data_IF_420206808691
#
_entry.id   IF_420206808691
#
_cell.length_a   1.000
_cell.length_b   1.000
_cell.length_c   1.000
_cell.angle_alpha   90.00
_cell.angle_beta   90.00
_cell.angle_gamma   90.00
#
_symmetry.space_group_name_H-M   'P 1'
#
loop_
_entity.id
_entity.type
_entity.pdbx_description
1 polymer ?
#
# COMPACT_ATOMS: atom_id res chain seq x y z
N UNK A 1 -11.57 78.09 -78.09
CA UNK A 1 -13.13 77.86 -77.69
C UNK A 1 -13.55 76.64 -77.62
N UNK A 2 -13.71 76.81 -75.99
CA UNK A 2 -14.87 76.22 -75.36
C UNK A 2 -14.71 74.50 -75.00
N UNK A 3 -14.50 75.15 -73.48
CA UNK A 3 -14.75 74.09 -72.36
C UNK A 3 -14.41 72.46 -72.01
N UNK A 4 -13.34 72.65 -71.36
CA UNK A 4 -13.44 71.01 -70.35
C UNK A 4 -14.38 71.15 -69.42
N UNK A 5 -14.93 69.91 -69.32
CA UNK A 5 -15.57 69.37 -67.70
C UNK A 5 -14.66 68.32 -67.24
N UNK A 6 -14.16 68.54 -65.84
CA UNK A 6 -13.48 67.46 -65.27
C UNK A 6 -14.57 66.69 -64.32
N UNK A 7 -14.42 65.59 -64.65
CA UNK A 7 -15.35 64.57 -63.37
C UNK A 7 -14.55 63.51 -62.97
N UNK A 8 -14.21 64.24 -61.78
CA UNK A 8 -13.44 63.21 -60.57
C UNK A 8 -14.42 62.08 -59.98
N UNK A 9 -13.63 61.08 -60.26
CA UNK A 9 -14.05 59.93 -59.42
C UNK A 9 -13.59 59.19 -58.60
N UNK A 10 -14.31 59.26 -57.66
CA UNK A 10 -13.87 58.84 -56.09
C UNK A 10 -14.03 57.17 -55.87
N UNK A 11 -12.60 56.74 -55.95
CA UNK A 11 -12.82 55.18 -56.00
C UNK A 11 -12.82 55.18 -54.29
N UNK A 12 -13.72 54.03 -53.87
CA UNK A 12 -13.60 53.98 -52.30
C UNK A 12 -13.24 52.12 -52.80
N UNK A 13 -12.11 52.11 -51.63
CA UNK A 13 -11.71 50.81 -51.37
C UNK A 13 -12.04 50.67 -50.28
N UNK A 14 -13.12 49.33 -50.60
CA UNK A 14 -13.88 48.53 -49.54
C UNK A 14 -12.36 47.50 -48.93
N UNK A 15 -11.98 47.62 -47.66
CA UNK A 15 -10.85 46.64 -47.05
C UNK A 15 -11.88 45.14 -46.67
N UNK A 16 -11.54 44.62 -47.55
CA UNK A 16 -11.84 42.73 -46.89
C UNK A 16 -10.93 42.68 -45.93
N UNK A 17 -11.59 42.50 -44.58
CA UNK A 17 -10.79 42.09 -43.59
C UNK A 17 -10.90 40.22 -43.91
N UNK A 18 -9.93 39.71 -44.20
CA UNK A 18 -10.00 38.44 -43.88
C UNK A 18 -9.50 37.86 -42.13
N UNK A 19 -10.55 37.59 -41.37
CA UNK A 19 -10.28 37.14 -40.13
C UNK A 19 -9.61 35.33 -40.22
N UNK A 20 -8.80 35.04 -40.34
CA UNK A 20 -8.37 34.09 -40.31
C UNK A 20 -8.60 33.57 -38.67
N UNK A 21 -9.67 33.00 -38.35
CA UNK A 21 -9.84 31.84 -37.32
C UNK A 21 -9.26 30.41 -37.36
N UNK A 22 -7.76 30.44 -36.76
CA UNK A 22 -6.97 29.39 -36.33
C UNK A 22 -8.01 28.68 -36.21
N UNK A 23 -8.98 27.72 -35.96
CA UNK A 23 -9.31 26.09 -35.34
C UNK A 23 -8.08 25.27 -34.94
N UNK A 24 -7.48 26.09 -33.66
CA UNK A 24 -6.83 24.52 -33.15
C UNK A 24 -7.57 23.70 -32.51
N UNK A 25 -7.54 22.53 -33.50
CA UNK A 25 -8.29 21.17 -33.04
C UNK A 25 -7.05 20.90 -31.72
N UNK A 26 -7.17 20.59 -30.34
CA UNK A 26 -7.17 20.37 -29.69
C UNK A 26 -7.24 18.61 -29.87
N UNK A 27 -5.19 18.25 -30.53
CA UNK A 27 -5.27 16.60 -30.60
C UNK A 27 -5.49 16.46 -28.89
N UNK A 28 -6.59 14.30 -29.03
CA UNK A 28 -6.93 13.98 -27.85
C UNK A 28 -5.48 13.47 -27.62
N UNK A 29 -5.23 13.88 -26.22
CA UNK A 29 -4.26 13.03 -25.97
C UNK A 29 -4.13 11.53 -25.85
N UNK A 30 -3.77 10.74 -26.43
CA UNK A 30 -3.14 9.61 -26.87
C UNK A 30 -3.40 8.70 -25.22
N UNK A 31 -4.44 8.48 -24.68
CA UNK A 31 -4.33 8.15 -23.66
C UNK A 31 -3.09 7.37 -23.74
N UNK A 32 -2.36 7.21 -22.96
CA UNK A 32 -1.55 6.54 -22.39
C UNK A 32 -1.83 4.92 -22.40
N UNK A 33 -1.12 3.88 -23.38
CA UNK A 33 -1.71 2.70 -23.12
C UNK A 33 -1.12 1.94 -21.78
N UNK A 34 -2.55 1.47 -21.39
CA UNK A 34 -1.97 0.29 -19.59
C UNK A 34 -1.27 -0.57 -20.02
N UNK A 35 -0.25 -0.50 -18.99
CA UNK A 35 0.84 -1.73 -19.21
C UNK A 35 0.61 -3.17 -19.20
N UNK A 36 1.03 -3.56 -19.73
CA UNK A 36 0.57 -5.64 -19.98
C UNK A 36 1.43 -6.27 -19.12
N UNK A 37 0.53 -7.10 -18.35
CA UNK A 37 1.52 -7.27 -17.13
C UNK A 37 2.02 -8.85 -17.82
N UNK A 38 3.49 -9.08 -18.28
CA UNK A 38 4.46 -9.97 -18.39
C UNK A 38 5.25 -10.51 -17.00
N UNK A 39 5.45 -11.76 -17.06
CA UNK A 39 5.97 -12.31 -15.98
C UNK A 39 7.63 -12.22 -16.37
N UNK A 40 8.24 -11.83 -14.63
CA UNK A 40 9.58 -11.08 -14.74
C UNK A 40 10.61 -12.37 -14.33
N UNK A 41 12.00 -12.25 -15.62
CA UNK A 41 12.85 -13.03 -14.62
C UNK A 41 13.13 -12.88 -13.53
N UNK A 42 13.50 -14.07 -12.28
CA UNK A 42 13.91 -13.94 -10.81
C UNK A 42 15.07 -13.38 -11.11
N UNK A 43 15.97 -12.67 -10.33
CA UNK A 43 17.18 -12.36 -10.11
C UNK A 43 17.26 -12.02 -8.57
N UNK A 44 18.58 -12.22 -8.15
CA UNK A 44 18.57 -12.52 -6.56
C UNK A 44 18.76 -11.05 -6.53
N UNK A 45 19.19 -10.09 -7.00
CA UNK A 45 19.65 -8.14 -6.68
C UNK A 45 19.35 -7.91 -8.15
N UNK A 46 18.59 -7.11 -8.10
CA UNK A 46 18.69 -6.10 -9.34
C UNK A 46 18.96 -4.62 -9.07
N UNK A 47 20.28 -4.34 -9.09
CA UNK A 47 21.07 -2.89 -8.63
C UNK A 47 20.16 -1.99 -9.21
N UNK A 48 19.80 -1.70 -10.53
CA UNK A 48 19.11 -0.56 -11.06
C UNK A 48 20.34 1.06 -10.71
N UNK A 49 19.44 1.50 -10.37
CA UNK A 49 19.98 3.27 -10.09
C UNK A 49 20.41 3.26 -8.68
N UNK A 50 20.39 1.94 -7.83
CA UNK A 50 20.67 2.21 -6.61
C UNK A 50 20.59 2.89 -5.47
N UNK A 51 21.18 2.54 -4.11
CA UNK A 51 21.14 3.01 -3.17
C UNK A 51 22.08 4.39 -2.66
N UNK A 52 22.56 4.85 -3.70
CA UNK A 52 23.30 6.38 -3.49
C UNK A 52 23.24 7.57 -2.68
N UNK A 53 21.75 7.43 -2.50
CA UNK A 53 21.60 8.66 -0.99
C UNK A 53 21.87 8.13 0.14
N UNK A 54 21.42 7.11 0.59
CA UNK A 54 21.62 6.70 2.25
C UNK A 54 23.11 6.33 1.94
N UNK A 55 23.95 5.34 0.94
CA UNK A 55 25.17 4.87 0.80
C UNK A 55 25.74 6.02 0.80
N UNK A 56 25.82 7.06 0.89
CA UNK A 56 26.59 8.56 0.74
C UNK A 56 26.45 9.09 2.44
N UNK A 57 25.55 9.35 2.69
CA UNK A 57 25.28 9.53 4.27
C UNK A 57 26.08 8.71 5.28
N UNK A 58 25.76 7.21 5.12
CA UNK A 58 25.86 5.98 5.88
C UNK A 58 28.03 6.15 5.95
N UNK A 59 28.11 5.93 4.48
CA UNK A 59 29.85 6.76 4.77
C UNK A 59 30.39 7.73 4.87
N UNK A 60 29.67 9.11 5.10
CA UNK A 60 30.13 9.94 5.75
C UNK A 60 29.69 10.36 7.06
N UNK A 61 29.38 8.79 7.78
CA UNK A 61 29.22 9.14 9.25
C UNK A 61 27.89 9.86 9.72
N UNK A 62 27.30 10.15 9.08
CA UNK A 62 25.48 10.96 9.15
C UNK A 62 24.33 9.84 10.08
N UNK A 63 24.20 10.65 10.55
CA UNK A 63 22.30 9.44 11.06
C UNK A 63 21.32 9.40 9.95
N UNK A 64 20.65 8.18 9.95
CA UNK A 64 20.21 7.77 8.80
C UNK A 64 19.07 6.95 9.52
N UNK A 65 17.41 7.38 8.63
CA UNK A 65 16.57 6.66 9.21
C UNK A 65 16.04 5.35 8.07
N UNK A 66 16.20 3.95 8.20
CA UNK A 66 15.66 3.38 7.28
C UNK A 66 14.33 2.85 7.60
N UNK A 67 13.29 3.14 6.74
CA UNK A 67 12.00 2.80 6.65
C UNK A 67 11.65 1.08 6.45
N UNK A 68 10.62 0.74 7.51
CA UNK A 68 10.55 -1.21 7.25
C UNK A 68 8.85 -0.83 6.31
N UNK A 69 8.50 -0.93 5.44
CA UNK A 69 7.17 -0.88 4.97
C UNK A 69 6.56 -2.11 3.89
N UNK A 70 5.91 -2.64 4.93
CA UNK A 70 5.55 -3.99 4.54
C UNK A 70 4.00 -4.75 5.64
N UNK A 71 4.28 -6.41 5.25
CA UNK A 71 3.25 -7.07 5.88
C UNK A 71 3.82 -7.68 6.86
N UNK A 72 3.03 -9.06 7.67
CA UNK A 72 3.15 -9.97 8.81
C UNK A 72 5.02 -9.75 9.04
N UNK A 73 5.70 -10.51 7.58
CA UNK A 73 6.98 -10.48 7.58
C UNK A 73 7.60 -9.69 8.01
N UNK A 74 7.67 -8.46 7.51
CA UNK A 74 8.44 -7.64 7.88
C UNK A 74 8.04 -6.59 9.27
N UNK A 75 6.58 -6.73 9.70
CA UNK A 75 6.10 -6.81 11.05
C UNK A 75 6.76 -7.13 12.30
N UNK A 76 6.96 -8.85 11.91
CA UNK A 76 8.20 -9.33 13.04
C UNK A 76 9.37 -8.49 13.63
N UNK A 77 9.58 -8.94 14.72
CA UNK A 77 11.18 -8.89 15.07
C UNK A 77 12.08 -9.62 14.65
N UNK A 78 12.22 -9.66 13.18
CA UNK A 78 13.03 -10.80 12.48
C UNK A 78 14.15 -9.76 11.12
N UNK A 79 14.20 -10.30 9.97
CA UNK A 79 14.75 -9.58 9.10
C UNK A 79 14.78 -7.77 9.26
N UNK A 80 14.11 -7.25 10.09
CA UNK A 80 14.15 -5.85 9.81
C UNK A 80 15.05 -6.00 10.97
N UNK A 81 15.30 -6.13 12.36
CA UNK A 81 16.04 -5.40 13.08
C UNK A 81 17.32 -6.23 13.08
N UNK A 82 17.53 -7.32 12.31
CA UNK A 82 19.37 -8.28 12.11
C UNK A 82 19.34 -7.21 10.84
N UNK A 83 18.74 -6.72 9.79
CA UNK A 83 19.05 -5.31 9.12
C UNK A 83 19.51 -3.90 9.40
N UNK A 84 18.50 -3.72 10.36
CA UNK A 84 19.20 -2.44 11.28
C UNK A 84 20.27 -2.68 11.97
N UNK A 85 20.98 -3.98 13.12
CA UNK A 85 22.00 -3.98 13.52
C UNK A 85 22.95 -4.02 12.48
N UNK A 86 22.71 -4.90 11.36
CA UNK A 86 24.00 -5.16 10.32
C UNK A 86 24.37 -3.76 9.52
N UNK A 87 23.45 -2.54 9.58
CA UNK A 87 23.50 -1.51 8.91
C UNK A 87 24.61 -1.12 10.38
N UNK A 88 24.17 -0.67 11.32
CA UNK A 88 24.93 -0.11 12.63
C UNK A 88 26.46 -0.55 12.61
N UNK A 89 26.90 -2.19 12.25
CA UNK A 89 28.12 -2.57 12.82
C UNK A 89 28.46 -2.61 11.44
N UNK A 90 28.29 -2.47 10.16
CA UNK A 90 29.28 -1.85 8.81
C UNK A 90 29.14 -0.74 8.94
N UNK A 91 28.41 0.11 9.47
CA UNK A 91 28.72 2.02 9.19
C UNK A 91 28.72 2.45 10.63
N UNK A 92 29.69 1.94 11.65
CA UNK A 92 30.14 2.48 13.07
C UNK A 92 29.84 4.03 13.59
N UNK A 93 30.17 5.17 12.44
CA UNK A 93 30.42 6.18 12.48
C UNK A 93 28.94 6.80 12.35
N UNK A 94 28.05 6.18 11.80
CA UNK A 94 26.33 6.57 11.34
C UNK A 94 26.02 6.14 12.71
N UNK A 95 24.73 6.72 12.60
CA UNK A 95 23.86 6.18 13.38
C UNK A 95 22.36 5.71 12.79
N UNK A 96 22.17 4.77 13.31
CA UNK A 96 21.18 4.50 12.13
C UNK A 96 20.27 4.04 13.32
N UNK A 97 18.87 4.51 12.99
CA UNK A 97 17.00 4.57 13.58
C UNK A 97 16.41 3.69 12.59
N UNK A 98 15.50 3.00 13.15
CA UNK A 98 14.61 2.22 12.69
C UNK A 98 13.35 2.82 12.63
N UNK A 99 12.78 3.03 11.45
CA UNK A 99 11.22 3.29 10.87
C UNK A 99 10.23 1.99 11.34
N UNK A 100 9.66 1.48 12.10
CA UNK A 100 8.88 0.10 11.80
C UNK A 100 7.43 0.68 11.44
N UNK A 101 7.19 0.76 9.82
CA UNK A 101 6.35 1.35 9.59
C UNK A 101 5.51 -0.09 8.66
N UNK A 102 5.46 -1.58 9.29
CA UNK A 102 4.93 -2.44 8.76
C UNK A 102 3.22 -2.88 9.64
N UNK A 103 2.59 -3.42 9.14
CA UNK A 103 1.34 -4.03 9.83
C UNK A 103 1.14 -5.39 9.21
N UNK A 104 0.93 -6.21 10.01
CA UNK A 104 0.88 -8.03 9.86
C UNK A 104 -0.81 -7.79 9.07
N UNK A 105 -0.75 -8.66 7.94
CA UNK A 105 -1.93 -9.03 7.26
C UNK A 105 -2.49 -7.83 6.54
N UNK A 106 -1.58 -7.11 5.79
CA UNK A 106 -1.58 -5.67 5.01
C UNK A 106 -0.97 -5.78 3.79
N UNK A 107 -1.61 -5.73 2.88
CA UNK A 107 -1.20 -5.51 0.99
C UNK A 107 -0.47 -4.27 0.49
N UNK A 108 -0.42 -3.66 0.08
CA UNK A 108 -0.07 -2.68 -0.78
C UNK A 108 -1.12 -1.74 -0.99
N UNK A 109 -2.42 -2.15 -1.16
CA UNK A 109 -3.81 -1.27 -0.91
C UNK A 109 -4.14 -0.50 -0.28
N UNK A 110 -3.50 -1.25 1.11
CA UNK A 110 -3.62 -0.66 2.38
C UNK A 110 -2.24 0.33 2.81
N UNK A 111 -0.84 -0.08 2.24
CA UNK A 111 -0.42 0.31 2.30
C UNK A 111 0.12 2.09 2.16
N UNK A 112 -0.49 2.13 0.75
CA UNK A 112 -0.48 3.43 0.16
C UNK A 112 -1.09 4.73 0.77
N UNK A 113 -2.21 4.27 1.35
CA UNK A 113 -2.53 5.53 2.51
C UNK A 113 -2.30 5.60 3.48
N UNK A 114 -1.30 4.53 4.17
CA UNK A 114 -0.56 5.14 5.64
C UNK A 114 0.94 5.36 5.25
N UNK A 115 1.69 5.08 4.23
CA UNK A 115 2.86 5.40 3.61
C UNK A 115 3.20 6.99 4.55
N UNK A 116 2.06 7.83 4.08
CA UNK A 116 2.64 9.12 4.82
C UNK A 116 3.11 9.24 6.31
N UNK A 117 1.67 8.40 6.87
CA UNK A 117 1.54 8.59 8.67
C UNK A 117 3.11 7.63 9.04
N UNK A 118 2.55 6.18 8.69
CA UNK A 118 3.68 5.08 8.92
C UNK A 118 5.40 5.15 8.83
N UNK A 119 5.52 5.69 7.45
CA UNK A 119 6.90 6.37 6.97
C UNK A 119 7.17 7.62 6.82
N UNK A 120 6.73 8.23 6.43
CA UNK A 120 7.41 9.39 5.57
C UNK A 120 7.26 10.61 6.80
N UNK A 121 6.29 10.66 7.57
CA UNK A 121 6.18 11.97 8.87
C UNK A 121 7.99 11.55 9.23
N UNK A 122 8.19 10.22 9.62
CA UNK A 122 9.55 9.84 10.55
C UNK A 122 10.79 10.77 9.11
N UNK A 123 11.07 11.03 8.09
CA UNK A 123 11.68 11.38 7.10
C UNK A 123 13.13 10.35 6.28
N UNK A 124 12.09 8.88 6.21
CA UNK A 124 13.43 7.76 6.09
C UNK A 124 14.18 8.64 4.82
N UNK A 125 15.56 8.49 5.20
CA UNK A 125 16.81 8.10 3.95
C UNK A 125 16.62 6.91 3.04
N UNK A 126 15.96 5.89 3.85
CA UNK A 126 15.86 4.42 2.77
C UNK A 126 14.84 4.09 3.23
N UNK A 127 13.77 3.80 2.28
CA UNK A 127 12.46 2.89 2.59
C UNK A 127 12.43 1.45 1.83
N UNK A 128 12.69 0.77 2.72
CA UNK A 128 12.34 -0.87 1.70
C UNK A 128 10.79 -1.00 2.20
N UNK A 129 10.31 -1.73 1.04
CA UNK A 129 8.75 -2.28 0.57
C UNK A 129 8.64 -3.94 0.78
N UNK A 130 7.85 -3.67 1.58
CA UNK A 130 7.53 -5.94 0.99
C UNK A 130 5.95 -6.04 1.39
N UNK A 131 5.53 -6.26 0.44
CA UNK A 131 3.97 -6.68 -0.18
C UNK A 131 3.98 -7.83 -0.82
N UNK A 132 4.54 -8.55 -1.60
CA UNK A 132 4.56 -9.31 -2.57
C UNK A 132 3.75 -10.45 -2.31
N UNK A 133 3.94 -11.00 -0.48
CA UNK A 133 3.17 -11.90 -0.14
C UNK A 133 1.69 -11.95 -0.11
N UNK A 134 1.74 -10.55 0.40
CA UNK A 134 -0.11 -10.22 1.05
C UNK A 134 -0.72 -9.84 -0.29
N UNK A 135 -0.24 -9.49 -1.45
CA UNK A 135 -0.74 -9.23 -2.65
C UNK A 135 -0.96 -9.91 -4.12
N UNK A 136 -0.02 -11.28 -3.16
CA UNK A 136 -0.25 -12.61 -4.14
C UNK A 136 -1.83 -12.87 -5.11
N UNK A 137 -2.61 -12.38 -4.41
CA UNK A 137 -4.09 -13.03 -5.07
C UNK A 137 -4.47 -11.59 -5.50
N UNK A 138 -4.05 -10.06 -5.40
CA UNK A 138 -4.28 -8.93 -5.96
C UNK A 138 -3.99 -9.20 -7.64
N UNK A 139 -5.06 -8.08 -8.67
CA UNK A 139 -4.70 -8.00 -9.68
C UNK A 139 -3.34 -7.36 -10.38
N UNK A 140 -2.18 -7.50 -11.22
CA UNK A 140 -1.46 -6.91 -11.15
C UNK A 140 -1.59 -5.07 -11.52
N UNK A 141 -2.87 -4.84 -11.79
CA UNK A 141 -3.48 -3.64 -11.92
C UNK A 141 -3.60 -2.42 -11.05
N UNK A 142 -3.73 -3.45 -9.59
CA UNK A 142 -4.00 -3.33 -8.65
C UNK A 142 -3.12 -2.47 -7.73
N UNK A 143 -1.83 -3.68 -8.01
CA UNK A 143 -0.67 -3.69 -7.22
C UNK A 143 0.26 -2.65 -7.98
N UNK A 144 0.03 -2.30 -9.47
CA UNK A 144 0.82 -1.21 -9.76
C UNK A 144 0.28 -0.23 -9.43
N UNK A 145 -1.28 0.33 -9.27
CA UNK A 145 -1.76 1.54 -8.60
C UNK A 145 -1.55 1.75 -7.31
N UNK A 146 -1.09 0.76 -6.77
CA UNK A 146 -0.89 1.15 -5.17
C UNK A 146 0.48 1.11 -4.22
N UNK A 147 1.35 0.08 -5.44
CA UNK A 147 2.74 0.45 -5.59
C UNK A 147 3.64 1.97 -6.01
N UNK A 148 3.00 2.04 -7.21
CA UNK A 148 3.35 3.60 -7.97
C UNK A 148 2.58 4.62 -6.60
N UNK A 149 1.83 4.63 -6.29
CA UNK A 149 1.34 5.51 -5.23
C UNK A 149 2.02 5.47 -3.70
N UNK A 150 2.82 4.38 -3.87
CA UNK A 150 3.75 4.54 -2.73
C UNK A 150 5.21 5.18 -2.81
N UNK A 151 5.49 5.23 -4.10
CA UNK A 151 6.37 4.90 -5.05
C UNK A 151 6.65 6.49 -4.94
N UNK A 152 5.59 7.20 -5.82
CA UNK A 152 5.47 9.23 -5.83
C UNK A 152 4.89 9.43 -4.43
N UNK A 153 4.47 8.98 -3.69
CA UNK A 153 4.16 9.76 -2.13
C UNK A 153 5.85 9.73 -1.96
N UNK A 154 6.25 8.96 -1.86
CA UNK A 154 8.03 9.19 -1.30
C UNK A 154 8.78 9.92 -1.31
N UNK A 155 8.57 10.01 -3.10
CA UNK A 155 9.50 10.85 -3.61
C UNK A 155 9.18 12.18 -3.92
N UNK A 156 7.78 12.37 -3.59
CA UNK A 156 7.15 13.95 -3.90
C UNK A 156 7.61 14.36 -2.34
N UNK A 157 8.05 13.67 -1.16
CA UNK A 157 7.99 14.38 0.13
C UNK A 157 9.61 14.21 0.11
N UNK A 158 10.38 13.41 0.05
CA UNK A 158 11.69 13.78 -0.19
C UNK A 158 12.55 13.25 -1.67
N UNK A 159 12.67 13.65 -2.49
CA UNK A 159 13.21 12.93 -3.90
C UNK A 159 14.38 12.26 -3.74
N UNK A 160 15.26 12.60 -2.03
CA UNK A 160 16.51 12.00 -1.64
C UNK A 160 16.36 10.62 -0.98
N UNK A 161 15.10 10.38 -0.51
CA UNK A 161 14.96 9.12 -0.20
C UNK A 161 15.12 7.65 -1.15
N UNK A 162 16.27 6.76 -0.77
CA UNK A 162 16.59 5.77 -1.92
C UNK A 162 15.32 4.77 -1.40
N UNK A 163 14.53 3.81 -2.04
CA UNK A 163 13.52 2.82 -1.98
C UNK A 163 14.20 1.69 -2.67
N UNK A 164 13.83 0.67 -1.87
CA UNK A 164 14.06 -0.69 -2.47
C UNK A 164 13.14 -1.77 -2.35
N UNK A 165 12.51 -2.19 -3.18
CA UNK A 165 11.55 -3.86 -2.94
C UNK A 165 12.58 -5.11 -2.69
N UNK A 166 11.83 -5.30 -1.99
CA UNK A 166 12.46 -6.72 -1.53
C UNK A 166 11.16 -8.07 -1.52
N UNK A 167 11.05 -9.30 -1.74
CA UNK A 167 10.56 -10.28 -1.80
C UNK A 167 10.46 -11.40 -1.13
N UNK A 168 9.41 -11.60 -0.12
CA UNK A 168 9.89 -12.25 0.87
C UNK A 168 9.14 -14.15 0.14
N UNK A 169 9.69 -15.04 0.81
CA UNK A 169 9.36 -16.40 0.02
C UNK A 169 8.32 -16.84 0.85
N UNK A 170 6.72 -17.17 0.54
CA UNK A 170 5.64 -18.29 1.00
C UNK A 170 5.99 -19.51 0.22
N UNK A 171 5.72 -20.72 0.94
CA UNK A 171 5.38 -21.99 0.18
C UNK A 171 4.23 -21.55 -0.95
N UNK A 172 4.47 -22.22 -2.00
CA UNK A 172 3.76 -22.40 -3.67
C UNK A 172 4.20 -20.70 -4.58
N UNK A 173 5.54 -20.53 -4.14
CA UNK A 173 6.83 -19.97 -5.06
C UNK A 173 7.31 -20.74 -5.45
N UNK A 174 7.93 -21.61 -4.97
CA UNK A 174 9.22 -22.59 -5.55
C UNK A 174 8.83 -22.82 -7.25
N UNK A 175 7.16 -23.04 -7.22
CA UNK A 175 7.46 -23.54 -9.01
C UNK A 175 7.62 -22.51 -10.10
N UNK A 176 7.46 -21.57 -9.86
CA UNK A 176 7.64 -20.07 -10.65
C UNK A 176 9.35 -19.73 -9.62
N UNK A 177 10.21 -19.87 -8.82
CA UNK A 177 11.38 -19.42 -8.60
C UNK A 177 12.54 -20.41 -9.99
N UNK A 178 11.84 -22.06 -9.71
CA UNK A 178 12.52 -22.82 -10.05
C UNK A 178 12.37 -22.83 -11.54
N UNK A 179 11.67 -22.29 -12.46
CA UNK A 179 11.31 -21.95 -13.55
C UNK A 179 12.26 -20.60 -13.83
N UNK A 180 13.01 -19.90 -13.21
CA UNK A 180 14.01 -18.72 -12.65
C UNK A 180 12.41 -17.75 -13.47
N UNK A 181 11.63 -17.51 -12.86
CA UNK A 181 10.58 -16.45 -13.02
C UNK A 181 10.26 -16.22 -11.32
N UNK A 182 9.83 -14.59 -11.69
CA UNK A 182 9.01 -14.10 -10.29
C UNK A 182 7.66 -14.60 -10.18
N UNK A 183 7.23 -14.93 -8.74
CA UNK A 183 5.60 -14.80 -8.49
C UNK A 183 5.12 -14.01 -9.19
N UNK A 184 3.79 -13.84 -9.58
CA UNK A 184 3.25 -13.06 -10.02
C UNK A 184 2.82 -11.59 -9.06
N UNK A 185 2.78 -11.94 -8.07
CA UNK A 185 2.80 -10.17 -7.62
C UNK A 185 4.27 -9.31 -7.75
N UNK A 186 5.26 -10.32 -7.53
CA UNK A 186 6.61 -9.88 -7.56
C UNK A 186 6.99 -9.01 -9.23
N UNK A 187 6.63 -10.09 -9.93
CA UNK A 187 6.59 -9.55 -11.69
C UNK A 187 6.12 -8.07 -11.60
N UNK A 188 5.00 -8.11 -11.04
CA UNK A 188 4.35 -6.78 -11.45
C UNK A 188 5.17 -5.76 -10.63
N UNK A 189 5.46 -5.56 -9.52
CA UNK A 189 6.69 -4.98 -9.03
C UNK A 189 7.71 -4.82 -9.57
N UNK A 190 8.38 -5.83 -10.15
CA UNK A 190 9.56 -5.91 -10.46
C UNK A 190 9.33 -4.55 -12.33
N UNK A 191 8.00 -4.88 -12.87
CA UNK A 191 7.43 -3.98 -13.72
C UNK A 191 7.65 -2.70 -13.34
N UNK A 192 7.36 -2.35 -12.56
CA UNK A 192 7.16 -0.73 -11.57
C UNK A 192 8.64 -0.47 -11.11
N UNK A 193 9.65 -1.47 -10.84
CA UNK A 193 10.71 -1.24 -10.08
C UNK A 193 12.07 -0.72 -11.83
N UNK A 194 11.75 -1.50 -12.98
CA UNK A 194 12.45 -1.31 -14.07
C UNK A 194 11.87 0.16 -14.60
N UNK A 195 10.39 0.60 -14.09
CA UNK A 195 10.11 2.29 -14.92
C UNK A 195 10.73 3.02 -14.44
N UNK A 196 10.67 2.64 -12.89
CA UNK A 196 11.08 4.28 -11.65
C UNK A 196 13.14 3.84 -11.80
N UNK A 197 13.28 2.67 -12.01
CA UNK A 197 15.28 2.46 -11.88
C UNK A 197 15.33 1.69 -9.79
N UNK A 198 14.18 0.98 -9.06
CA UNK A 198 14.38 1.26 -8.16
C UNK A 198 14.84 -0.32 -8.13
N UNK A 199 15.96 -0.43 -7.06
CA UNK A 199 16.83 -1.42 -6.76
C UNK A 199 15.69 -2.24 -6.48
N UNK A 200 15.89 -3.68 -6.48
CA UNK A 200 14.89 -4.82 -5.44
C UNK A 200 15.93 -6.23 -5.22
N UNK A 201 15.60 -6.71 -4.18
CA UNK A 201 16.49 -8.05 -3.31
C UNK A 201 15.50 -9.18 -3.51
N UNK A 202 15.61 -10.52 -4.03
CA UNK A 202 14.63 -10.85 -3.90
C UNK A 202 15.04 -12.35 -3.23
N UNK A 203 14.84 -12.26 -1.73
CA UNK A 203 15.26 -13.57 -0.87
C UNK A 203 14.50 -14.55 -0.81
N UNK A 204 13.47 -14.95 -2.04
CA UNK A 204 12.80 -15.83 -1.99
C UNK A 204 13.53 -16.96 -2.45
N UNK A 205 14.69 -16.57 -3.70
CA UNK A 205 15.60 -17.18 -4.15
C UNK A 205 16.76 -17.76 -3.60
N UNK A 206 16.80 -16.87 -2.40
CA UNK A 206 18.06 -17.79 -1.49
C UNK A 206 17.50 -19.15 -0.93
N UNK A 207 16.08 -18.70 -0.38
CA UNK A 207 15.20 -20.09 0.40
C UNK A 207 15.22 -21.36 -0.62
N UNK A 208 14.84 -21.21 -1.59
CA UNK A 208 14.69 -22.24 -2.86
C UNK A 208 15.88 -22.79 -2.95
N UNK A 209 16.93 -21.81 -3.05
CA UNK A 209 18.80 -22.56 -3.53
C UNK A 209 18.88 -23.11 -2.44
N UNK A 210 19.02 -22.51 -1.20
CA UNK A 210 19.19 -23.77 0.17
C UNK A 210 18.90 -24.51 -0.07
N UNK A 211 17.02 -24.72 0.45
CA UNK A 211 16.13 -26.37 -0.39
C UNK A 211 16.92 -27.07 -1.33
N UNK A 212 16.89 -26.32 -2.32
CA UNK A 212 17.36 -27.57 -3.56
C UNK A 212 18.68 -28.03 -2.76
N UNK A 213 19.56 -27.53 -2.31
CA UNK A 213 21.25 -27.68 -2.02
C UNK A 213 20.72 -28.63 -0.86
N UNK A 214 19.50 -29.51 -0.38
CA UNK A 214 19.37 -29.90 1.30
C UNK A 214 19.74 -29.44 2.54
N UNK A 215 20.05 -28.42 2.53
CA UNK A 215 20.28 -27.28 3.45
C UNK A 215 19.15 -26.06 4.35
N UNK A 216 17.80 -26.56 3.67
CA UNK A 216 16.45 -26.02 4.57
C UNK A 216 15.49 -26.74 4.19
N UNK A 217 14.30 -26.56 5.31
CA UNK A 217 12.99 -27.01 4.65
C UNK A 217 12.20 -26.54 4.88
N UNK A 218 11.21 -25.80 4.07
CA UNK A 218 10.33 -24.60 4.01
C UNK A 218 9.14 -24.60 5.12
N UNK A 219 8.90 -26.10 5.53
CA UNK A 219 7.36 -25.89 6.37
C UNK A 219 8.00 -27.31 6.96
N UNK A 220 8.45 -27.14 8.70
CA UNK A 220 7.77 -28.14 9.49
C UNK A 220 7.46 -27.60 10.54
N UNK A 221 6.68 -28.78 10.95
CA UNK A 221 5.93 -28.70 12.39
C UNK A 221 6.93 -28.51 13.85
N UNK A 222 7.96 -29.86 13.56
CA UNK A 222 8.97 -30.13 14.48
C UNK A 222 10.30 -29.42 13.95
N UNK A 223 11.10 -29.91 14.72
CA UNK A 223 12.76 -29.70 14.49
C UNK A 223 13.38 -30.47 13.68
N UNK A 224 14.22 -29.31 12.70
CA UNK A 224 15.22 -30.43 11.55
C UNK A 224 16.64 -30.73 11.91
N UNK A 225 16.78 -31.86 11.15
CA UNK A 225 18.46 -31.86 11.64
C UNK A 225 19.38 -31.41 11.41
N UNK A 226 20.33 -31.39 12.21
CA UNK A 226 21.29 -30.75 12.53
C UNK A 226 22.18 -30.34 11.24
N UNK A 227 22.20 -28.77 10.93
CA UNK A 227 22.89 -28.31 9.97
C UNK A 227 21.56 -27.95 8.51
N UNK A 228 20.16 -28.29 9.12
CA UNK A 228 19.47 -28.23 7.96
C UNK A 228 18.53 -26.52 8.16
N UNK A 229 18.03 -26.03 8.18
CA UNK A 229 17.56 -25.07 8.31
C UNK A 229 16.12 -24.93 8.51
N UNK A 230 15.00 -25.20 9.58
CA UNK A 230 14.04 -24.93 9.36
C UNK A 230 13.23 -23.83 9.12
N UNK A 231 12.85 -23.36 7.83
CA UNK A 231 12.28 -22.16 7.71
C UNK A 231 10.93 -21.22 8.26
N UNK A 232 10.39 -22.44 8.52
CA UNK A 232 9.14 -21.60 8.87
C UNK A 232 8.31 -22.81 9.39
N UNK A 233 7.45 -22.58 10.36
CA UNK A 233 5.96 -23.52 10.90
C UNK A 233 4.64 -23.45 10.03
N UNK A 234 4.62 -22.75 9.30
CA UNK A 234 3.16 -22.67 8.79
C UNK A 234 3.48 -22.17 6.93
N UNK A 235 4.70 -21.74 7.04
CA UNK A 235 5.24 -22.14 5.29
C UNK A 235 4.89 -20.42 5.09
N UNK A 236 5.02 -19.44 5.83
CA UNK A 236 5.08 -18.26 5.20
C UNK A 236 5.88 -17.49 5.99
N UNK A 237 5.71 -17.39 7.50
CA UNK A 237 6.30 -16.75 8.13
C UNK A 237 7.67 -17.40 8.99
N UNK A 238 9.03 -16.54 8.35
CA UNK A 238 9.78 -17.65 8.52
C UNK A 238 10.43 -17.50 10.34
N UNK A 239 11.06 -18.42 10.93
CA UNK A 239 12.21 -18.40 11.95
C UNK A 239 12.73 -17.79 12.35
N UNK A 240 13.64 -17.55 13.56
CA UNK A 240 14.93 -16.55 13.00
C UNK A 240 15.84 -16.81 12.41
N UNK A 241 15.91 -18.04 11.98
CA UNK A 241 17.33 -18.59 11.33
C UNK A 241 16.74 -18.04 9.39
N UNK A 242 15.45 -18.61 9.36
CA UNK A 242 14.98 -17.81 8.29
C UNK A 242 14.77 -16.75 7.73
N UNK A 243 14.36 -15.49 9.09
CA UNK A 243 15.14 -14.41 8.89
C UNK A 243 16.49 -13.92 8.84
N UNK A 244 17.20 -14.94 9.36
CA UNK A 244 19.10 -14.61 9.08
C UNK A 244 19.02 -14.73 8.15
N UNK A 245 18.93 -15.41 6.99
CA UNK A 245 19.14 -15.69 5.84
C UNK A 245 18.61 -14.31 4.63
N UNK A 246 17.30 -13.98 5.59
CA UNK A 246 17.02 -12.61 5.36
C UNK A 246 18.21 -11.66 5.16
N UNK A 247 18.47 -11.20 5.98
CA UNK A 247 19.34 -10.10 7.04
C UNK A 247 20.81 -10.39 5.67
N UNK A 248 20.99 -11.54 5.49
CA UNK A 248 22.46 -11.58 5.13
C UNK A 248 21.90 -11.54 3.66
N UNK A 249 21.38 -12.02 3.10
CA UNK A 249 20.99 -11.38 1.77
C UNK A 249 21.08 -9.78 1.07
N UNK A 250 19.96 -8.88 2.07
CA UNK A 250 20.11 -7.62 2.53
C UNK A 250 21.99 -7.19 2.36
N UNK A 251 22.86 -7.72 3.25
CA UNK A 251 23.78 -7.21 3.63
C UNK A 251 24.62 -7.72 2.63
N UNK A 252 24.36 -8.30 1.80
CA UNK A 252 25.34 -8.78 0.23
C UNK A 252 24.71 -7.71 -1.06
N UNK A 253 23.42 -7.96 -0.64
CA UNK A 253 22.96 -7.28 -2.12
C UNK A 253 22.97 -5.91 -1.77
N UNK A 254 23.20 -5.51 -0.44
CA UNK A 254 23.49 -3.77 -0.09
C UNK A 254 25.08 -3.38 -0.50
N UNK A 255 25.98 -4.17 -0.09
CA UNK A 255 27.35 -4.35 -0.77
C UNK A 255 27.71 -4.09 -2.18
N UNK A 256 26.69 -5.04 -3.05
CA UNK A 256 26.69 -5.15 -4.58
C UNK A 256 26.11 -3.62 -4.95
N UNK A 257 25.06 -3.74 -4.90
CA UNK A 257 24.64 -2.43 -4.70
C UNK A 257 25.35 -1.35 -4.92
N UNK A 258 26.09 -1.13 -4.10
CA UNK A 258 27.01 -0.34 -3.53
C UNK A 258 28.15 0.13 -3.91
N UNK A 259 28.67 -0.86 -5.20
CA UNK A 259 29.65 -0.59 -5.77
C UNK A 259 29.41 0.35 -7.05
N UNK A 260 28.11 0.23 -7.51
CA UNK A 260 28.06 1.34 -8.70
C UNK A 260 27.06 2.46 -8.38
N UNK A 261 26.58 2.40 -7.43
CA UNK A 261 25.59 3.51 -6.94
C UNK A 261 25.88 4.90 -6.29
N UNK A 262 25.82 5.95 -7.13
CA UNK A 262 25.71 7.02 -6.90
C UNK A 262 24.60 8.23 -6.24
N UNK A 263 24.78 9.28 -5.40
CA UNK A 263 23.68 10.01 -4.96
C UNK A 263 22.75 10.53 -6.45
N UNK A 264 21.31 10.28 -6.52
CA UNK A 264 20.41 11.21 -7.19
C UNK A 264 19.44 11.15 -6.55
N UNK A 265 19.45 12.53 -7.70
CA UNK A 265 17.63 13.11 -7.57
C UNK A 265 16.37 12.23 -8.05
N UNK A 266 15.55 11.94 -6.93
CA UNK A 266 14.11 11.08 -8.09
C UNK A 266 13.31 12.28 -8.82
N UNK A 267 13.30 13.26 -8.42
CA UNK A 267 12.22 14.21 -8.82
C UNK A 267 11.87 13.99 -10.36
N UNK A 268 12.82 13.60 -11.11
CA UNK A 268 12.52 13.59 -12.35
C UNK A 268 11.72 12.79 -13.10
N UNK A 269 11.71 11.23 -11.97
CA UNK A 269 11.11 10.37 -12.62
C UNK A 269 9.46 10.61 -11.75
N UNK A 270 8.75 11.72 -11.58
CA UNK A 270 8.14 11.27 -11.33
C UNK A 270 7.27 12.31 -12.32
N UNK A 271 8.01 12.50 -13.87
CA UNK A 271 7.23 13.26 -14.52
C UNK A 271 6.47 12.49 -15.23
N UNK A 272 6.69 11.48 -15.85
CA UNK A 272 5.87 10.16 -16.33
C UNK A 272 5.53 8.92 -15.35
N UNK A 273 4.47 8.49 -15.43
CA UNK A 273 3.24 8.02 -14.50
C UNK A 273 4.11 6.31 -14.73
N UNK A 274 3.44 5.04 -14.18
CA UNK A 274 4.03 4.08 -15.31
C UNK A 274 2.60 3.67 -15.30
N UNK A 275 1.38 3.87 -14.25
CA UNK A 275 -0.16 3.66 -14.83
C UNK A 275 -0.55 5.42 -14.45
N UNK A 276 -1.53 5.79 -15.12
CA UNK A 276 -1.92 6.67 -15.55
C UNK A 276 -2.96 7.43 -14.07
N UNK A 277 -3.79 6.14 -13.37
CA UNK A 277 -4.61 6.12 -12.21
C UNK A 277 -4.16 5.80 -11.04
N UNK A 278 -2.66 5.80 -10.71
CA UNK A 278 -1.82 5.28 -9.48
C UNK A 278 -2.43 6.39 -8.61
N UNK A 279 -2.52 5.22 -7.43
CA UNK A 279 -2.73 5.79 -6.16
C UNK A 279 -2.37 7.17 -5.35
N UNK A 280 -1.31 7.61 -6.13
CA UNK A 280 -0.57 9.08 -5.15
C UNK A 280 -1.26 9.63 -4.30
N UNK A 281 -2.37 9.89 -5.01
CA UNK A 281 -3.67 10.91 -3.96
C UNK A 281 -4.41 10.29 -2.67
N UNK A 282 -3.73 8.80 -2.54
CA UNK A 282 -3.99 8.10 -1.25
C UNK A 282 -4.01 9.21 -0.24
N UNK A 283 -4.74 9.15 0.99
CA UNK A 283 -4.84 9.98 2.38
C UNK A 283 -5.80 9.24 3.38
N UNK A 284 -5.19 9.70 4.39
CA UNK A 284 -5.50 8.65 5.64
C UNK A 284 -5.87 10.13 6.10
N UNK A 285 -7.54 10.06 6.55
CA UNK A 285 -8.15 11.11 7.02
C UNK A 285 -8.75 10.82 8.75
N UNK A 286 -8.58 11.64 9.92
CA UNK A 286 -9.10 10.82 10.95
C UNK A 286 -10.93 11.55 10.81
N UNK A 287 -11.16 10.42 12.03
CA UNK A 287 -12.61 10.62 11.92
C UNK A 287 -13.23 11.63 13.00
N UNK A 288 -13.91 12.64 12.56
CA UNK A 288 -14.65 13.94 13.84
C UNK A 288 -15.86 13.78 13.93
N UNK A 289 -15.99 14.58 15.34
CA UNK A 289 -16.85 14.18 16.17
C UNK A 289 -18.44 14.48 14.66
N UNK A 290 -18.15 15.21 14.11
CA UNK A 290 -19.55 16.31 13.46
C UNK A 290 -20.16 14.96 12.23
N UNK A 291 -18.97 14.11 11.78
CA UNK A 291 -19.13 12.50 10.88
C UNK A 291 -20.37 11.10 11.53
N UNK A 292 -20.11 11.45 12.94
CA UNK A 292 -20.57 10.58 14.10
C UNK A 292 -22.43 10.75 14.81
N UNK A 293 -22.77 10.00 14.01
CA UNK A 293 -24.34 10.13 15.09
C UNK A 293 -24.19 10.27 16.62
N UNK A 294 -25.23 10.53 17.15
CA UNK A 294 -24.81 10.30 19.02
C UNK A 294 -24.41 9.42 19.86
N UNK A 295 -25.02 8.02 18.87
CA UNK A 295 -24.81 6.70 19.36
C UNK A 295 -23.14 6.23 19.21
N UNK A 296 -22.24 6.48 18.88
CA UNK A 296 -20.95 6.20 19.11
C UNK A 296 -20.61 7.23 19.95
N UNK A 297 -19.20 6.57 20.32
CA UNK A 297 -18.28 6.22 21.78
C UNK A 297 -16.96 6.41 20.53
N UNK A 298 -16.31 7.16 21.68
CA UNK A 298 -14.96 7.44 21.93
C UNK A 298 -14.40 6.24 22.93
N UNK A 299 -13.40 5.35 22.24
CA UNK A 299 -13.00 4.15 22.88
C UNK A 299 -12.31 5.33 24.10
N UNK A 300 -12.40 4.82 25.33
CA UNK A 300 -11.01 5.32 26.29
C UNK A 300 -10.00 4.89 26.12
N UNK A 301 -8.66 5.85 25.97
CA UNK A 301 -7.36 5.62 25.62
C UNK A 301 -6.91 4.34 27.04
N UNK A 302 -6.93 4.05 27.47
CA UNK A 302 -7.28 2.81 28.27
C UNK A 302 -7.69 1.65 28.31
N UNK A 303 -8.72 1.52 27.26
CA UNK A 303 -9.72 0.50 26.88
C UNK A 303 -8.51 -0.10 26.30
N UNK A 304 -8.59 -2.26 26.41
CA UNK A 304 -7.64 -2.86 25.76
C UNK A 304 -7.16 -2.48 24.08
N UNK A 305 -8.56 -2.43 23.19
CA UNK A 305 -8.57 -2.25 22.31
C UNK A 305 -7.73 -0.97 21.45
N UNK A 306 -7.95 -0.01 22.38
CA UNK A 306 -7.15 1.46 22.18
C UNK A 306 -5.77 1.37 22.33
N UNK A 307 -5.50 1.02 23.24
CA UNK A 307 -4.20 0.35 23.35
C UNK A 307 -3.18 -0.52 22.55
N UNK A 308 -4.28 -1.25 22.04
CA UNK A 308 -3.70 -2.07 21.41
C UNK A 308 -3.51 -1.56 20.28
N UNK A 309 -4.42 -1.01 19.49
CA UNK A 309 -4.43 -0.81 18.12
C UNK A 309 -4.03 1.07 18.20
N UNK A 310 -4.10 1.92 18.91
CA UNK A 310 -4.29 3.41 18.66
C UNK A 310 -3.10 3.74 18.35
N UNK A 311 -2.14 3.00 18.36
CA UNK A 311 -0.73 3.83 17.82
C UNK A 311 -0.85 3.46 16.04
N UNK A 312 -1.52 2.72 15.45
CA UNK A 312 -1.74 2.47 14.05
C UNK A 312 -3.38 3.01 13.45
N UNK A 313 -3.81 3.37 14.39
CA UNK A 313 -5.15 3.94 13.79
C UNK A 313 -5.70 4.76 14.43
N UNK A 314 -4.79 5.66 15.50
CA UNK A 314 -5.25 6.88 16.06
C UNK A 314 -6.28 6.81 16.94
N UNK A 315 -7.40 7.64 17.39
CA UNK A 315 -8.88 7.62 17.67
C UNK A 315 -9.38 6.31 17.44
N UNK A 316 -9.82 5.59 17.52
CA UNK A 316 -11.08 4.93 17.79
C UNK A 316 -12.02 5.10 18.69
N UNK A 317 -13.27 4.97 16.84
CA UNK A 317 -14.55 4.92 17.65
C UNK A 317 -15.64 3.99 17.85
N UNK A 318 -16.71 3.03 18.73
CA UNK A 318 -17.44 2.22 18.40
C UNK A 318 -18.51 2.57 18.92
N UNK A 319 -19.74 1.81 18.02
CA UNK A 319 -20.95 1.97 17.84
C UNK A 319 -21.59 0.38 17.86
N UNK A 320 -22.14 0.26 19.05
CA UNK A 320 -23.07 -0.78 19.33
C UNK A 320 -24.66 -1.23 18.91
N UNK A 321 -25.26 0.36 18.93
CA UNK A 321 -26.21 0.27 18.45
C UNK A 321 -26.91 0.05 17.42
N UNK A 322 -27.76 -0.64 16.33
CA UNK A 322 -28.02 -0.37 15.30
C UNK A 322 -28.77 1.25 14.88
N UNK A 323 -28.94 1.98 13.42
CA UNK A 323 -29.25 3.05 13.05
C UNK A 323 -27.74 3.60 13.34
N UNK A 324 -26.50 3.11 14.51
CA UNK A 324 -25.62 4.57 14.37
C UNK A 324 -24.65 4.46 13.62
N UNK A 325 -24.88 5.68 12.81
CA UNK A 325 -24.31 6.35 11.47
C UNK A 325 -23.18 7.30 11.62
N UNK A 326 -22.12 6.85 10.71
CA UNK A 326 -21.07 7.84 10.17
C UNK A 326 -21.28 8.19 8.87
N UNK A 327 -21.07 9.34 8.80
CA UNK A 327 -21.09 10.12 7.35
C UNK A 327 -20.39 10.72 7.14
N UNK A 328 -19.54 10.81 5.46
CA UNK A 328 -18.41 12.15 5.73
C UNK A 328 -19.34 12.02 3.71
N UNK A 329 -18.33 13.66 3.33
CA UNK A 329 -18.24 13.43 2.07
C UNK A 329 -17.03 13.88 1.70
N UNK A 330 -16.77 13.72 0.49
CA UNK A 330 -14.96 13.48 0.08
C UNK A 330 -15.50 13.68 -1.73
N UNK A 331 -14.24 14.31 -2.48
CA UNK A 331 -14.08 14.41 -3.88
C UNK A 331 -12.87 13.66 -4.10
N UNK A 332 -13.35 12.49 -5.10
CA UNK A 332 -12.41 11.11 -5.32
C UNK A 332 -13.17 10.34 -5.70
N UNK A 333 -12.03 9.43 -6.25
CA UNK A 333 -13.04 8.20 -6.76
C UNK A 333 -13.13 6.58 -5.69
N UNK A 334 -12.61 7.17 -4.55
CA UNK A 334 -12.42 5.91 -3.70
C UNK A 334 -12.57 6.18 -2.37
N UNK A 335 -13.53 5.48 -1.03
CA UNK A 335 -13.21 5.44 -0.25
C UNK A 335 -13.32 4.47 0.93
N UNK A 336 -12.67 4.21 1.49
CA UNK A 336 -12.79 2.98 2.57
C UNK A 336 -13.07 3.57 4.40
N UNK A 337 -13.38 2.46 5.39
CA UNK A 337 -12.68 2.55 6.20
C UNK A 337 -11.93 1.99 7.17
N UNK A 338 -10.90 2.32 7.90
CA UNK A 338 -10.07 1.67 8.23
C UNK A 338 -10.44 1.23 10.12
N UNK A 339 -10.88 -0.04 9.79
CA UNK A 339 -11.32 -0.70 11.07
C UNK A 339 -11.21 -1.89 11.67
N UNK A 340 -11.65 -2.36 12.69
CA UNK A 340 -11.86 -3.76 13.05
C UNK A 340 -12.37 -4.41 13.15
N UNK A 341 -11.84 -6.10 12.77
CA UNK A 341 -12.97 -7.20 12.64
C UNK A 341 -12.18 -7.61 13.84
N UNK A 342 -13.39 -8.14 14.28
CA UNK A 342 -13.18 -8.92 15.77
C UNK A 342 -14.57 -9.88 15.77
N UNK A 343 -14.41 -10.83 16.89
CA UNK A 343 -15.19 -11.71 17.18
C UNK A 343 -16.72 -10.94 17.66
N UNK A 344 -16.95 -10.20 17.83
CA UNK A 344 -18.38 -9.76 17.98
C UNK A 344 -18.57 -8.77 17.25
N UNK A 345 -18.11 -8.39 16.23
CA UNK A 345 -18.19 -7.78 14.95
C UNK A 345 -19.99 -7.59 14.17
N UNK A 346 -20.43 -6.63 14.20
CA UNK A 346 -22.06 -6.63 13.59
C UNK A 346 -21.97 -6.47 12.26
N UNK A 347 -22.68 -6.04 11.66
CA UNK A 347 -22.70 -5.65 9.46
C UNK A 347 -23.08 -4.07 9.54
N UNK A 348 -22.82 -3.70 8.83
CA UNK A 348 -23.19 -2.37 8.09
C UNK A 348 -23.61 -2.34 6.67
N UNK A 349 -24.68 -1.30 6.67
CA UNK A 349 -25.32 -0.78 5.65
C UNK A 349 -24.83 0.25 5.46
N UNK A 350 -24.09 0.44 3.66
CA UNK A 350 -23.58 1.27 3.03
C UNK A 350 -24.49 2.31 2.37
N UNK A 351 -24.55 3.60 2.03
CA UNK A 351 -25.29 4.21 0.91
C UNK A 351 -24.14 5.28 0.42
N UNK A 352 -24.97 5.74 -0.75
CA UNK A 352 -23.48 6.41 -1.10
C UNK A 352 -24.39 6.62 -2.14
N UNK A 353 -24.15 8.43 -2.53
CA UNK A 353 -25.01 9.11 -3.17
C UNK A 353 -26.06 9.41 -3.11
N UNK A 354 -27.02 8.91 -1.76
CA UNK A 354 -28.46 8.54 -1.35
C UNK A 354 -29.03 7.24 -1.91
N UNK A 355 -28.15 6.67 -2.53
CA UNK A 355 -27.74 4.64 -3.35
C UNK A 355 -27.72 4.04 -2.09
N UNK A 356 -28.67 3.00 -1.87
CA UNK A 356 -28.49 1.98 -0.51
C UNK A 356 -27.94 0.78 -1.53
N UNK A 357 -26.54 0.59 -0.77
CA UNK A 357 -25.79 -0.60 -1.55
C UNK A 357 -26.54 -1.79 -1.25
N UNK A 358 -26.98 -2.66 -2.16
CA UNK A 358 -27.70 -4.30 -2.14
C UNK A 358 -27.67 -5.07 -0.95
N UNK A 359 -26.37 -4.81 -0.42
CA UNK A 359 -25.84 -6.44 1.01
C UNK A 359 -25.35 -5.51 1.72
N UNK A 360 -25.72 -5.99 2.92
CA UNK A 360 -25.12 -5.11 4.48
C UNK A 360 -23.88 -6.22 4.35
N UNK A 361 -22.39 -5.63 4.33
CA UNK A 361 -21.08 -5.51 4.62
C UNK A 361 -21.00 -6.18 6.02
N UNK A 362 -20.70 -7.61 6.55
CA UNK A 362 -19.80 -8.19 8.04
C UNK A 362 -18.61 -7.78 8.12
N UNK A 363 -18.62 -7.25 9.39
CA UNK A 363 -17.07 -7.06 9.69
C UNK A 363 -16.54 -8.35 11.17
N UNK A 364 -17.33 -9.10 10.53
CA UNK A 364 -16.78 -10.46 11.00
C UNK A 364 -16.80 -11.23 9.69
N UNK A 365 -15.46 -12.34 9.54
CA UNK A 365 -14.75 -13.11 9.05
C UNK A 365 -14.45 -14.80 9.46
N UNK A 366 -13.45 -15.28 8.76
CA UNK A 366 -13.13 -16.49 9.14
C UNK A 366 -12.32 -16.55 10.13
N UNK A 367 -11.37 -15.24 10.24
CA UNK A 367 -10.62 -15.19 11.61
C UNK A 367 -10.56 -14.42 12.50
N UNK A 368 -12.08 -14.27 12.73
CA UNK A 368 -12.78 -13.40 13.91
C UNK A 368 -12.57 -14.40 15.20
N UNK A 369 -11.81 -15.16 15.25
CA UNK A 369 -11.29 -15.28 17.41
C UNK A 369 -10.30 -14.53 17.98
N UNK A 370 -9.88 -13.38 16.97
CA UNK A 370 -9.58 -12.13 17.82
C UNK A 370 -9.49 -10.91 16.91
N UNK A 371 -9.67 -9.61 17.64
CA UNK A 371 -9.39 -8.50 16.58
C UNK A 371 -8.20 -7.98 16.29
N UNK A 372 -8.64 -7.56 14.76
CA UNK A 372 -6.97 -7.14 13.75
C UNK A 372 -7.57 -6.13 13.24
N UNK A 373 -6.97 -5.13 12.31
CA UNK A 373 -6.99 -4.58 11.52
C UNK A 373 -7.58 -4.77 10.39
N UNK A 374 -8.67 -4.15 9.71
CA UNK A 374 -9.11 -4.54 8.24
C UNK A 374 -8.99 -3.01 7.73
N UNK A 375 -9.89 -3.29 6.60
CA UNK A 375 -10.40 -1.81 6.03
C UNK A 375 -11.48 -2.69 5.00
N UNK A 376 -12.38 -1.52 4.95
CA UNK A 376 -13.95 -1.90 4.54
C UNK A 376 -14.35 -1.00 3.33
N UNK A 377 -14.02 -1.08 2.21
CA UNK A 377 -14.59 0.32 0.88
C UNK A 377 -15.66 0.12 0.88
N UNK A 378 -16.15 1.27 1.38
CA UNK A 378 -17.54 2.13 1.41
C UNK A 378 -17.76 2.49 -0.07
N UNK A 379 -17.12 3.11 -0.94
CA UNK A 379 -17.27 3.52 -2.13
C UNK A 379 -15.89 3.12 -2.72
N UNK A 380 -15.96 3.09 -4.10
CA UNK A 380 -15.29 2.68 -5.23
C UNK A 380 -15.73 3.01 -6.87
N UNK A 381 -14.79 3.36 -7.85
CA UNK A 381 -15.15 3.78 -9.40
C UNK A 381 -15.63 4.84 -9.49
N UNK A 382 -15.87 5.90 -8.72
CA UNK A 382 -16.82 6.92 -8.81
C UNK A 382 -16.05 7.98 -9.93
N UNK A 383 -16.96 9.31 -9.81
CA UNK A 383 -15.73 10.40 -10.61
C UNK A 383 -15.32 10.92 -9.74
N UNK A 384 -13.44 11.07 -10.11
CA UNK A 384 -13.24 12.00 -9.23
C UNK A 384 -13.19 13.61 -9.10
N UNK A 385 -13.66 14.23 -9.88
CA UNK A 385 -14.14 15.36 -9.67
C UNK A 385 -15.24 15.80 -9.13
N UNK A 386 -16.41 14.61 -8.73
CA UNK A 386 -17.75 15.17 -8.08
C UNK A 386 -17.42 14.81 -6.49
N UNK A 387 -18.48 15.73 -5.87
CA UNK A 387 -18.22 15.35 -4.46
C UNK A 387 -19.55 14.60 -4.46
N UNK A 388 -19.06 12.96 -3.06
CA UNK A 388 -19.62 11.86 -2.92
C UNK A 388 -20.21 11.89 -1.54
N UNK A 389 -21.35 11.68 -1.61
CA UNK A 389 -21.43 11.33 0.11
C UNK A 389 -22.03 10.06 0.57
N UNK A 390 -20.72 9.49 1.41
CA UNK A 390 -21.16 8.46 2.34
C UNK A 390 -21.84 8.19 3.34
N UNK A 391 -22.74 7.39 4.06
CA UNK A 391 -22.95 6.82 5.23
C UNK A 391 -23.01 5.26 5.35
N UNK A 392 -22.81 4.98 6.28
CA UNK A 392 -22.41 4.17 7.19
C UNK A 392 -23.04 3.75 8.06
N UNK A 393 -23.99 2.89 8.24
CA UNK A 393 -25.30 2.49 9.20
C UNK A 393 -24.85 0.90 10.06
N UNK A 394 -25.09 1.17 11.25
CA UNK A 394 -24.80 -0.08 11.64
C UNK A 394 -25.91 -0.62 11.42
N UNK A 395 -25.97 -2.09 11.06
CA UNK A 395 -27.49 -3.06 10.82
C UNK A 395 -27.88 -3.71 11.91
N UNK A 396 -29.70 -3.71 11.89
CA UNK A 396 -29.82 -4.36 13.02
C UNK A 396 -30.22 -5.84 12.99
N UNK A 397 -29.73 -6.39 11.78
CA UNK A 397 -29.72 -7.75 11.62
C UNK A 397 -28.04 -8.46 11.85
N UNK A 398 -27.77 -9.50 12.54
CA UNK A 398 -26.52 -10.14 12.34
C UNK A 398 -26.11 -10.73 11.64
N UNK A 399 -24.37 -10.65 10.96
CA UNK A 399 -23.72 -11.42 10.11
C UNK A 399 -23.69 -12.58 10.41
N UNK A 400 -24.38 -13.37 8.93
CA UNK A 400 -23.77 -14.74 8.93
C UNK A 400 -23.12 -15.54 9.28
N UNK A 401 -22.51 -15.49 10.62
CA UNK A 401 -21.23 -15.77 10.98
C UNK A 401 -21.12 -17.15 10.67
N UNK A 402 -22.36 -18.48 10.75
CA UNK A 402 -21.61 -19.76 10.58
C UNK A 402 -20.97 -20.25 9.14
N UNK A 403 -21.76 -19.62 8.05
CA UNK A 403 -21.29 -19.62 7.04
C UNK A 403 -19.51 -19.51 6.81
N UNK A 404 -18.93 -18.50 7.63
CA UNK A 404 -17.59 -18.10 7.45
C UNK A 404 -17.67 -18.67 8.76
N UNK A 405 -17.61 -19.12 9.57
CA UNK A 405 -16.84 -19.71 10.95
C UNK A 405 -15.95 -21.05 10.71
N UNK A 406 -15.37 -21.82 9.50
CA UNK A 406 -14.80 -22.84 9.37
C UNK A 406 -13.50 -22.96 9.86
N UNK A 407 -13.08 -22.09 10.42
CA UNK A 407 -11.61 -21.84 11.28
C UNK A 407 -11.85 -22.42 12.73
N UNK A 408 -13.44 -22.46 13.26
CA UNK A 408 -13.49 -23.02 14.40
C UNK A 408 -13.33 -24.22 14.48
N UNK A 409 -13.13 -25.03 15.93
CA UNK A 409 -12.96 -26.09 15.66
C UNK A 409 -14.82 -27.20 15.92
N UNK A 410 -15.73 -26.37 16.34
CA UNK A 410 -17.06 -26.23 16.69
C UNK A 410 -17.59 -25.45 16.45
N UNK A 411 -18.36 -24.68 15.73
CA UNK A 411 -18.61 -23.34 15.04
C UNK A 411 -20.38 -23.46 15.62
N UNK A 412 -20.61 -24.39 15.61
CA UNK A 412 -22.22 -24.68 16.62
C UNK A 412 -22.04 -24.37 17.82
N UNK A 413 -21.25 -24.85 18.20
CA UNK A 413 -20.75 -24.02 20.11
C UNK A 413 -20.69 -23.13 20.14
N UNK A 414 -19.52 -23.40 19.67
CA UNK A 414 -18.08 -21.75 19.69
C UNK A 414 -18.92 -20.33 19.38
N UNK A 415 -20.13 -20.52 18.43
CA UNK A 415 -20.47 -19.25 18.40
C UNK A 415 -22.02 -18.74 19.05
N UNK A 416 -21.88 -19.63 19.75
CA UNK A 416 -23.27 -19.33 21.14
C UNK A 416 -22.36 -18.89 22.17
N UNK A 417 -20.76 -18.96 22.21
CA UNK A 417 -20.75 -17.78 23.29
C UNK A 417 -20.68 -16.32 23.37
N UNK A 418 -20.59 -15.73 24.79
CA UNK A 418 -20.66 -14.07 24.23
C UNK A 418 -20.12 -13.45 23.39
N UNK A 419 -19.15 -13.88 23.40
CA UNK A 419 -18.10 -12.84 22.45
C UNK A 419 -18.17 -12.96 21.24
N UNK A 420 -18.89 -13.91 20.43
CA UNK A 420 -19.45 -13.58 19.21
C UNK A 420 -20.58 -12.89 19.02
N UNK A 421 -21.25 -12.82 20.24
CA UNK A 421 -23.12 -12.27 20.22
C UNK A 421 -22.87 -10.49 19.67
N UNK A 422 -22.00 -9.76 19.95
CA UNK A 422 -21.74 -8.12 19.75
C UNK A 422 -22.09 -8.17 18.29
N UNK A 423 -22.80 -6.60 18.69
CA UNK A 423 -22.89 -5.90 16.70
C UNK A 423 -21.76 -4.56 16.64
N UNK A 424 -20.65 -4.45 17.08
CA UNK A 424 -19.65 -3.80 17.36
C UNK A 424 -19.08 -3.35 16.01
N UNK A 425 -19.12 -2.08 15.46
CA UNK A 425 -18.85 -1.71 14.65
C UNK A 425 -17.94 -0.59 14.98
N UNK A 426 -16.26 -0.77 14.92
CA UNK A 426 -14.51 0.31 15.66
C UNK A 426 -14.17 1.00 14.03
N UNK A 427 -13.99 1.81 14.48
CA UNK A 427 -13.52 2.37 13.12
C UNK A 427 -12.28 3.49 13.66
N UNK A 428 -11.38 3.82 13.04
CA UNK A 428 -9.84 4.44 13.46
C UNK A 428 -10.15 5.80 12.38
N UNK A 429 -10.05 5.79 11.35
CA UNK A 429 -9.80 6.56 10.26
C UNK A 429 -10.48 6.65 8.85
N UNK A 430 -10.73 7.44 8.10
CA UNK A 430 -11.26 7.31 6.94
C UNK A 430 -10.11 7.22 5.58
N UNK A 431 -9.79 6.20 5.12
CA UNK A 431 -8.94 6.29 3.80
C UNK A 431 -9.46 6.42 2.38
N UNK A 432 -9.23 7.78 1.54
CA UNK A 432 -9.81 7.97 0.61
C UNK A 432 -8.41 7.91 -0.33
N UNK A 433 -8.91 7.87 -1.99
CA UNK A 433 -8.09 8.20 -2.90
C UNK A 433 -8.92 9.91 -3.33
N UNK A 434 -8.42 10.83 -2.59
CA UNK A 434 -9.20 12.08 -3.22
C UNK A 434 -8.64 12.73 -1.58
N UNK A 435 -9.56 13.80 -1.42
CA UNK A 435 -10.05 15.01 -0.32
C UNK A 435 -11.20 14.58 0.47
N UNK A 436 -11.48 14.47 1.59
CA UNK A 436 -12.65 14.85 2.50
C UNK A 436 -13.09 16.14 2.59
N UNK A 437 -14.14 16.40 2.26
CA UNK A 437 -14.44 17.87 1.95
C UNK A 437 -16.05 18.05 3.04
N UNK A 438 -16.06 19.06 3.49
CA UNK A 438 -16.99 19.84 4.66
C UNK A 438 -18.55 19.69 3.95
#
# INVERSE_FOLDING_TARGET
MSFAKSITSIHRFTALAVCLSTLLSAMPSAAAEQPEYAAVTAELVRPRDGLGNVLAKLREGKPVKIGYLGGSITAAAGWRVKTRQWFADEFPEAKVEEIHAAIGGTGSDLGVFRVGRDALQHKPDLLFVEFAVNDGGAAPEQIWKAMEGIVRQTWADNPRTDICFVYTYRVGYEGDLEKGLCPRAASAMEMLADHYGIPSINFAMKVVELQQAGKLIYKSAEPTEPGVVRFSSDGVHPLDEGHQIYADVVADAVRLIGETSAPIDHAAKLKTPFVEDHWQAAKMVPITAEMLSPQWEQLPADATLAKRFGNRMGTLFEATQPGSKLTFKFRGSTAKLYDLLGPDGGQVIITVDGKKQPKPRPRFDSYCTYHRIATLTVAGGLDPAEVHTVTVEVDSEQPDRQSVAFRLKDPETELKQPKYQGTNIRVGQILVLGDVVP
#
